data_IF_464038986497
#
_entry.id   IF_464038986497
#
_cell.length_a   1.000
_cell.length_b   1.000
_cell.length_c   1.000
_cell.angle_alpha   90.00
_cell.angle_beta   90.00
_cell.angle_gamma   90.00
#
_symmetry.space_group_name_H-M   'P 1'
#
loop_
_entity.id
_entity.type
_entity.pdbx_description
1 polymer ?
#
# COMPACT_ATOMS: atom_id res chain seq x y z
N UNK A 1 12.44 20.39 54.77
CA UNK A 1 13.47 20.42 53.76
C UNK A 1 13.00 18.99 52.77
N UNK A 2 12.29 19.23 51.48
CA UNK A 2 12.25 18.10 50.82
C UNK A 2 13.48 17.72 49.89
N UNK A 3 13.93 16.81 49.72
CA UNK A 3 14.95 16.48 49.80
C UNK A 3 15.06 16.19 47.67
N UNK A 4 13.58 16.11 47.66
CA UNK A 4 12.96 15.21 45.89
C UNK A 4 13.56 16.63 45.06
N UNK A 5 13.09 18.36 45.08
CA UNK A 5 13.40 19.23 44.65
C UNK A 5 15.24 18.99 44.32
N UNK A 6 16.02 19.44 45.00
CA UNK A 6 17.20 19.68 44.80
C UNK A 6 18.21 18.09 43.82
N UNK A 7 17.46 17.02 44.43
CA UNK A 7 17.66 15.52 43.69
C UNK A 7 17.11 15.75 41.73
N UNK A 8 15.64 16.34 41.88
CA UNK A 8 15.60 16.51 40.48
C UNK A 8 16.82 17.22 39.93
N UNK A 9 16.90 18.17 40.18
CA UNK A 9 17.53 19.39 39.61
C UNK A 9 19.14 18.93 39.75
N UNK A 10 19.62 17.82 40.31
CA UNK A 10 20.79 17.28 39.85
C UNK A 10 20.67 16.39 38.73
N UNK A 11 19.66 15.68 38.65
CA UNK A 11 19.29 14.36 37.86
C UNK A 11 18.86 15.63 36.46
N UNK A 12 18.24 16.53 36.52
CA UNK A 12 18.14 17.38 34.81
C UNK A 12 19.49 17.95 34.67
N UNK A 13 20.30 18.74 35.11
CA UNK A 13 21.67 19.05 35.39
C UNK A 13 22.43 17.76 34.72
N UNK A 14 22.91 16.53 35.39
CA UNK A 14 23.65 15.72 34.74
C UNK A 14 22.93 15.04 33.60
N UNK A 15 21.92 14.62 33.61
CA UNK A 15 21.02 13.89 32.50
C UNK A 15 20.62 14.41 31.19
N UNK A 16 20.13 16.00 31.39
CA UNK A 16 20.29 16.87 29.75
C UNK A 16 20.95 17.41 29.84
N UNK A 17 22.28 17.81 30.55
CA UNK A 17 23.22 18.78 30.08
C UNK A 17 24.16 17.95 29.63
N UNK A 18 25.29 16.60 30.26
CA UNK A 18 25.70 15.93 29.56
C UNK A 18 25.23 15.24 28.74
N UNK A 19 23.85 14.75 28.76
CA UNK A 19 23.32 13.83 27.31
C UNK A 19 23.47 14.98 25.75
N UNK A 20 23.10 16.53 26.72
CA UNK A 20 23.44 16.76 25.04
C UNK A 20 24.44 17.42 24.45
N UNK A 21 25.67 17.35 25.52
CA UNK A 21 27.35 17.55 24.91
C UNK A 21 27.65 16.49 23.96
N UNK A 22 27.36 15.80 24.43
CA UNK A 22 27.23 14.29 24.46
C UNK A 22 27.47 13.80 22.66
N UNK A 23 26.07 14.12 22.83
CA UNK A 23 24.52 14.23 21.73
C UNK A 23 25.85 15.37 20.31
N UNK A 24 25.97 16.91 20.97
CA UNK A 24 26.72 17.38 20.15
C UNK A 24 28.45 16.87 19.63
N UNK A 25 28.93 16.42 20.57
CA UNK A 25 29.98 15.90 20.08
C UNK A 25 30.18 14.69 18.87
N UNK A 26 29.05 13.47 19.03
CA UNK A 26 28.54 12.81 18.18
C UNK A 26 28.23 13.41 16.78
N UNK A 27 27.41 14.70 16.52
CA UNK A 27 27.18 15.54 15.44
C UNK A 27 25.93 15.00 15.51
N UNK A 28 24.89 14.56 16.57
CA UNK A 28 23.71 14.12 16.77
C UNK A 28 23.20 15.72 16.91
N UNK A 29 22.58 16.69 15.85
CA UNK A 29 21.85 18.09 15.85
C UNK A 29 19.96 17.91 15.87
N UNK A 30 19.97 18.57 16.60
CA UNK A 30 18.29 18.94 16.47
C UNK A 30 18.08 19.76 14.93
N UNK A 31 18.51 19.29 14.02
CA UNK A 31 17.77 19.48 12.74
C UNK A 31 16.21 18.43 12.41
N UNK A 32 15.45 19.14 12.78
CA UNK A 32 14.29 18.65 12.61
C UNK A 32 13.95 18.33 11.09
N UNK A 33 13.68 17.16 10.34
CA UNK A 33 13.56 16.90 9.17
C UNK A 33 12.68 17.98 8.70
N UNK A 34 12.73 19.05 7.50
CA UNK A 34 11.07 19.82 7.22
C UNK A 34 10.46 18.81 6.48
N UNK A 35 9.50 19.08 7.14
CA UNK A 35 7.94 18.21 6.90
C UNK A 35 7.29 18.95 5.61
N UNK A 36 7.79 20.43 5.58
CA UNK A 36 7.40 21.79 4.87
C UNK A 36 7.79 21.31 3.55
N UNK A 37 7.47 20.66 2.58
CA UNK A 37 7.60 20.45 1.10
C UNK A 37 6.70 19.78 0.33
N UNK A 38 5.23 19.83 0.48
CA UNK A 38 4.08 19.85 -0.24
C UNK A 38 3.95 20.84 -1.48
N UNK A 39 5.26 20.46 -2.28
CA UNK A 39 5.38 21.00 -4.23
C UNK A 39 4.68 20.56 -4.96
N UNK A 40 3.34 21.21 -4.87
CA UNK A 40 2.61 20.75 -6.51
C UNK A 40 3.44 21.17 -7.43
N UNK A 41 3.86 20.23 -7.96
CA UNK A 41 4.95 20.25 -9.06
C UNK A 41 4.62 19.36 -9.53
N UNK A 42 3.95 19.14 -11.06
CA UNK A 42 3.35 18.45 -12.05
C UNK A 42 5.25 17.44 -12.82
N UNK A 43 5.05 16.38 -12.29
CA UNK A 43 5.40 15.61 -13.04
C UNK A 43 5.34 13.78 -12.24
N UNK A 44 4.57 13.15 -12.39
CA UNK A 44 4.87 11.98 -11.89
C UNK A 44 5.56 11.27 -12.70
N UNK A 45 7.11 11.16 -12.13
CA UNK A 45 7.87 10.41 -12.92
C UNK A 45 7.30 9.31 -12.84
N UNK A 46 6.99 8.41 -13.41
CA UNK A 46 6.71 7.03 -14.13
C UNK A 46 7.77 6.63 -13.30
N UNK A 47 8.15 5.87 -12.10
CA UNK A 47 9.23 5.29 -11.97
C UNK A 47 8.65 4.05 -12.85
N UNK A 48 10.10 3.70 -14.01
CA UNK A 48 10.41 3.07 -14.76
C UNK A 48 10.59 1.49 -14.14
N UNK A 49 9.20 0.92 -13.81
CA UNK A 49 8.93 -0.51 -13.78
C UNK A 49 9.27 -0.89 -15.36
N UNK A 50 10.19 -1.49 -15.66
CA UNK A 50 10.71 -2.18 -16.91
C UNK A 50 9.75 -2.74 -17.38
N UNK A 51 10.19 -3.21 -18.65
CA UNK A 51 8.80 -3.41 -20.01
C UNK A 51 7.95 -4.39 -19.32
N UNK A 52 6.87 -4.19 -19.63
CA UNK A 52 5.62 -4.85 -19.16
C UNK A 52 5.95 -6.46 -19.61
N UNK A 53 5.45 -7.64 -18.16
CA UNK A 53 5.70 -8.76 -18.54
C UNK A 53 3.86 -9.37 -19.63
N UNK A 54 4.70 -9.89 -20.65
CA UNK A 54 3.09 -10.58 -21.24
C UNK A 54 2.87 -12.02 -20.85
N UNK A 55 2.21 -12.61 -19.99
CA UNK A 55 1.88 -13.60 -20.18
C UNK A 55 0.61 -14.07 -21.14
N UNK A 56 0.94 -15.56 -21.47
CA UNK A 56 -0.04 -16.14 -22.57
C UNK A 56 -1.39 -15.79 -22.63
N UNK A 57 -1.86 -15.81 -23.85
CA UNK A 57 -3.39 -15.49 -23.36
C UNK A 57 -4.65 -16.40 -23.17
N UNK A 58 -4.84 -15.87 -22.56
CA UNK A 58 -6.39 -16.81 -21.06
C UNK A 58 -5.71 -17.35 -20.00
N UNK A 59 -3.67 -17.40 -19.55
CA UNK A 59 -3.61 -17.86 -18.18
C UNK A 59 -4.14 -17.02 -17.27
N UNK A 60 -4.48 -15.59 -17.34
CA UNK A 60 -4.69 -15.13 -15.73
C UNK A 60 -5.58 -14.17 -15.88
N UNK A 61 -6.54 -13.58 -15.30
CA UNK A 61 -7.60 -12.71 -15.35
C UNK A 61 -7.54 -11.82 -14.02
N UNK A 62 -8.54 -10.73 -14.43
CA UNK A 62 -8.22 -9.90 -12.77
C UNK A 62 -9.94 -9.30 -12.82
N UNK A 63 -10.38 -9.39 -12.02
CA UNK A 63 -11.73 -9.04 -11.61
C UNK A 63 -11.60 -8.08 -10.04
N UNK A 64 -12.66 -6.97 -9.49
CA UNK A 64 -12.38 -6.69 -8.26
C UNK A 64 -14.06 -6.04 -8.32
N UNK A 65 -14.09 -6.16 -6.56
CA UNK A 65 -15.61 -5.25 -5.89
C UNK A 65 -15.16 -4.57 -4.88
N UNK A 66 -16.05 -3.67 -4.66
CA UNK A 66 -15.88 -2.76 -3.86
C UNK A 66 -17.51 -2.34 -2.82
N UNK A 67 -17.10 -2.89 -2.01
CA UNK A 67 -18.32 -3.02 -0.75
C UNK A 67 -18.17 -1.95 0.78
N UNK A 68 -19.11 -1.20 1.15
CA UNK A 68 -18.76 -0.52 1.96
C UNK A 68 -18.56 -1.77 3.19
N UNK A 69 -17.69 -0.92 4.38
CA UNK A 69 -17.45 -1.41 5.39
C UNK A 69 -19.14 -1.33 6.25
N UNK A 70 -18.97 -2.07 7.25
CA UNK A 70 -20.09 -2.31 8.06
C UNK A 70 -20.03 -0.68 9.07
N UNK A 71 -18.82 -0.62 9.50
CA UNK A 71 -18.05 0.43 10.24
C UNK A 71 -18.36 1.87 10.05
N UNK A 72 -17.18 1.90 8.27
CA UNK A 72 -16.53 2.93 8.39
C UNK A 72 -15.87 2.96 6.79
N UNK A 73 -15.94 3.30 5.85
CA UNK A 73 -15.18 2.94 4.25
C UNK A 73 -15.27 2.01 3.82
N UNK A 74 -14.65 1.69 2.75
CA UNK A 74 -14.71 0.38 2.15
C UNK A 74 -14.11 -0.80 2.26
N UNK A 75 -14.37 -1.59 1.01
CA UNK A 75 -13.42 -2.84 1.32
C UNK A 75 -13.57 -3.33 -0.04
N UNK A 76 -12.59 -3.19 -0.37
CA UNK A 76 -11.85 -4.03 -1.31
C UNK A 76 -11.42 -5.29 -1.85
N UNK A 77 -12.20 -5.88 -2.51
CA UNK A 77 -11.81 -7.27 -2.82
C UNK A 77 -11.32 -7.78 -4.37
N UNK A 78 -10.42 -8.30 -4.77
CA UNK A 78 -9.67 -8.52 -5.74
C UNK A 78 -9.72 -10.23 -6.22
N UNK A 79 -10.01 -10.13 -7.10
CA UNK A 79 -10.22 -11.78 -7.20
C UNK A 79 -9.59 -11.56 -8.82
N UNK A 80 -8.20 -13.01 -8.70
CA UNK A 80 -7.39 -12.95 -9.86
C UNK A 80 -7.12 -14.21 -10.10
N UNK A 81 -7.36 -14.86 -11.27
CA UNK A 81 -6.82 -16.33 -11.47
C UNK A 81 -5.54 -16.27 -12.43
N UNK A 82 -5.12 -17.43 -12.42
CA UNK A 82 -4.19 -17.54 -12.87
C UNK A 82 -2.08 -16.68 -12.63
N UNK A 83 -3.22 -16.04 -11.14
CA UNK A 83 -2.17 -15.54 -10.72
C UNK A 83 -2.07 -15.82 -9.33
N UNK A 84 -1.11 -15.62 -8.07
CA UNK A 84 -1.20 -15.71 -6.86
C UNK A 84 -0.21 -14.73 -6.32
N UNK A 85 -0.96 -13.83 -4.91
CA UNK A 85 -0.30 -13.11 -4.23
C UNK A 85 0.78 -13.37 -3.37
N UNK A 86 1.85 -12.78 -3.99
CA UNK A 86 3.29 -13.45 -3.19
C UNK A 86 3.88 -12.54 -2.47
N UNK A 87 3.51 -12.11 -1.20
CA UNK A 87 4.32 -11.10 -0.35
C UNK A 87 5.58 -11.77 -0.31
N UNK A 88 6.17 -12.64 -0.19
CA UNK A 88 7.05 -13.27 0.60
C UNK A 88 8.15 -13.14 -0.76
N UNK A 89 7.61 -12.89 -2.08
CA UNK A 89 8.90 -12.50 -3.20
C UNK A 89 8.77 -11.34 -3.61
N UNK A 90 8.12 -10.55 -3.26
CA UNK A 90 7.87 -8.99 -3.46
C UNK A 90 9.13 -8.25 -3.51
N UNK A 91 9.71 -7.68 -4.45
CA UNK A 91 10.89 -7.02 -4.97
C UNK A 91 11.81 -8.27 -5.48
N UNK A 92 11.63 -9.16 -5.59
CA UNK A 92 12.79 -10.71 -6.24
C UNK A 92 12.31 -10.65 -6.88
N UNK A 93 13.08 -11.35 -8.10
CA UNK A 93 12.89 -11.44 -9.58
C UNK A 93 11.12 -12.40 -9.96
N UNK A 94 11.08 -11.95 -11.37
CA UNK A 94 9.69 -12.74 -11.13
C UNK A 94 9.69 -14.06 -11.72
N UNK A 95 8.38 -14.53 -11.37
CA UNK A 95 8.31 -15.52 -11.37
C UNK A 95 6.84 -15.63 -11.74
N UNK A 96 6.62 -16.22 -12.96
CA UNK A 96 5.34 -16.41 -13.38
C UNK A 96 3.90 -16.72 -12.68
N UNK A 97 2.95 -15.89 -12.80
CA UNK A 97 2.11 -15.84 -11.99
C UNK A 97 1.53 -15.90 -10.52
N UNK A 98 3.09 -14.86 -10.14
CA UNK A 98 3.56 -14.16 -8.62
C UNK A 98 3.64 -12.72 -8.55
N UNK A 99 2.63 -12.45 -7.86
CA UNK A 99 3.39 -11.04 -7.49
C UNK A 99 2.21 -10.25 -6.53
N UNK A 100 2.48 -9.51 -6.98
CA UNK A 100 1.28 -8.31 -5.85
C UNK A 100 0.37 -6.94 -7.14
N UNK A 101 -0.79 -6.28 -6.65
CA UNK A 101 -0.91 -5.46 -7.21
C UNK A 101 -0.79 -4.24 -6.71
N UNK A 102 -0.91 -3.61 -7.67
CA UNK A 102 -0.67 -1.86 -7.12
C UNK A 102 -2.13 -1.51 -7.26
N UNK A 103 -2.46 -0.72 -6.24
CA UNK A 103 -4.12 0.36 -5.62
C UNK A 103 -3.07 1.50 -6.47
N UNK A 104 -4.48 2.39 -6.97
CA UNK A 104 -4.47 3.88 -7.58
C UNK A 104 -6.16 4.60 -6.90
N UNK A 105 -5.66 5.75 -6.81
CA UNK A 105 -6.84 6.62 -7.25
C UNK A 105 -6.66 8.06 -7.46
N UNK A 106 -8.06 8.05 -8.33
CA UNK A 106 -7.86 9.06 -9.58
C UNK A 106 -6.49 9.28 -10.05
N UNK A 107 -5.60 8.06 -10.26
CA UNK A 107 -4.36 7.95 -11.09
C UNK A 107 -3.24 8.03 -10.36
N UNK A 108 -3.60 8.53 -8.90
CA UNK A 108 -2.18 8.37 -7.84
C UNK A 108 -2.37 7.10 -7.21
N UNK A 109 -0.88 6.38 -7.22
CA UNK A 109 -1.08 5.49 -6.60
C UNK A 109 -0.74 5.53 -5.03
N UNK A 110 -1.56 4.32 -3.98
CA UNK A 110 -2.16 4.87 -2.76
C UNK A 110 -1.80 3.64 -2.51
N UNK A 111 -1.55 2.54 -2.44
CA UNK A 111 -0.75 1.28 -2.32
C UNK A 111 -0.61 0.07 -2.84
N UNK A 112 0.80 -0.76 -2.21
CA UNK A 112 0.17 -1.87 -2.59
C UNK A 112 -0.18 -3.09 -2.09
N UNK A 113 -1.41 -3.86 -3.00
CA UNK A 113 -1.43 -5.12 -1.73
C UNK A 113 -0.99 -6.35 -2.51
N UNK A 114 -0.71 -7.11 -0.98
CA UNK A 114 -0.10 -8.48 -1.03
C UNK A 114 -1.00 -9.46 -0.76
N UNK A 115 -2.62 -9.06 -1.18
CA UNK A 115 -3.35 -10.01 -0.96
C UNK A 115 -4.66 -9.18 -1.74
N UNK A 116 -5.33 -10.71 -1.56
CA UNK A 116 -7.17 -9.82 -2.18
C UNK A 116 -8.04 -9.23 -1.59
N UNK A 117 -7.79 -8.50 -0.41
CA UNK A 117 -8.38 -8.06 0.24
C UNK A 117 -7.76 -6.65 0.75
N UNK A 118 -8.19 -5.43 0.51
CA UNK A 118 -7.58 -4.27 1.62
C UNK A 118 -8.96 -3.33 2.15
N UNK A 119 -8.99 -2.39 2.84
CA UNK A 119 -9.71 -1.68 3.47
C UNK A 119 -9.28 -0.02 3.06
N UNK A 120 -10.08 0.58 2.58
CA UNK A 120 -9.74 1.70 2.32
C UNK A 120 -10.71 2.43 3.34
N UNK A 121 -10.40 3.77 3.28
CA UNK A 121 -10.61 4.84 4.31
C UNK A 121 -11.96 5.86 3.46
N UNK A 122 -12.51 6.50 3.46
CA UNK A 122 -13.58 7.98 2.65
C UNK A 122 -13.42 7.57 1.71
N UNK A 123 -13.91 7.31 0.63
CA UNK A 123 -13.65 7.37 -0.70
C UNK A 123 -15.32 8.02 -1.07
N UNK A 124 -14.75 9.17 -2.34
CA UNK A 124 -16.23 9.74 -2.39
C UNK A 124 -16.80 9.34 -3.48
N UNK A 125 -18.44 9.50 -4.00
CA UNK A 125 -18.72 9.01 -5.03
C UNK A 125 -17.97 9.63 -6.22
N UNK A 126 -17.94 8.96 -7.34
CA UNK A 126 -17.09 9.33 -8.53
C UNK A 126 -15.76 8.74 -8.26
N UNK A 127 -14.81 8.68 -7.14
CA UNK A 127 -13.55 8.45 -7.34
C UNK A 127 -13.49 7.16 -8.29
N UNK A 128 -11.95 7.34 -8.57
CA UNK A 128 -11.45 5.90 -9.34
C UNK A 128 -10.65 5.33 -8.94
N UNK A 129 -10.89 3.93 -8.78
CA UNK A 129 -10.03 3.36 -8.13
C UNK A 129 -9.28 2.17 -9.37
N UNK A 130 -8.52 2.05 -9.59
CA UNK A 130 -7.34 1.14 -10.16
C UNK A 130 -6.95 0.31 -9.76
N UNK A 131 -7.10 -1.04 -9.96
CA UNK A 131 -6.26 -1.97 -9.75
C UNK A 131 -5.30 -2.89 -10.64
N UNK A 132 -4.08 -2.85 -10.41
CA UNK A 132 -2.93 -2.89 -11.46
C UNK A 132 -2.22 -4.07 -10.97
N UNK A 133 -1.98 -5.85 -11.62
CA UNK A 133 -1.39 -6.39 -11.10
C UNK A 133 -0.09 -6.83 -11.53
N UNK A 134 0.69 -6.46 -11.03
CA UNK A 134 2.19 -6.67 -11.21
C UNK A 134 2.97 -7.51 -10.55
N UNK A 135 4.69 -8.38 -11.34
CA UNK A 135 5.05 -9.14 -10.60
C UNK A 135 6.08 -8.50 -9.73
N UNK A 136 6.67 -9.81 -9.06
CA UNK A 136 8.09 -10.00 -8.19
C UNK A 136 8.31 -8.80 -8.02
N UNK A 137 8.67 -8.18 -9.49
CA UNK A 137 9.91 -7.82 -9.77
C UNK A 137 9.47 -5.77 -9.76
N UNK A 138 7.89 -5.97 -9.90
CA UNK A 138 7.45 -4.48 -9.73
C UNK A 138 7.02 -4.29 -11.24
N UNK A 139 7.23 -5.35 -12.50
CA UNK A 139 6.88 -4.79 -14.36
C UNK A 139 5.44 -5.07 -13.95
N UNK A 140 4.47 -4.11 -14.76
CA UNK A 140 3.39 -4.65 -15.02
C UNK A 140 2.63 -5.87 -15.89
N UNK A 141 1.81 -6.90 -15.54
CA UNK A 141 1.94 -7.86 -16.07
C UNK A 141 0.20 -7.57 -17.05
N UNK A 142 0.45 -8.01 -17.96
CA UNK A 142 -0.29 -7.72 -19.31
C UNK A 142 -0.48 -9.31 -20.36
N UNK A 143 -1.59 -9.60 -20.57
CA UNK A 143 -2.35 -10.82 -21.47
C UNK A 143 -2.73 -10.09 -23.06
N UNK A 144 -2.32 -10.69 -23.85
CA UNK A 144 -2.22 -9.90 -25.35
C UNK A 144 -1.91 -8.40 -25.31
N UNK A 145 -1.39 -8.33 -24.68
CA UNK A 145 -0.71 -6.64 -24.74
C UNK A 145 -1.74 -5.93 -23.86
N UNK A 146 -2.80 -6.39 -23.19
CA UNK A 146 -3.37 -5.55 -22.49
C UNK A 146 -2.96 -5.88 -20.96
N UNK A 147 -2.82 -4.92 -19.82
CA UNK A 147 -3.14 -5.05 -18.47
C UNK A 147 -3.57 -5.68 -18.02
N UNK A 148 -3.13 -6.40 -17.25
CA UNK A 148 -3.97 -7.15 -16.13
C UNK A 148 -4.40 -5.87 -14.94
N UNK A 149 -5.33 -5.30 -15.57
CA UNK A 149 -5.58 -4.10 -14.54
C UNK A 149 -7.67 -4.20 -14.13
N UNK A 150 -7.91 -3.95 -13.45
CA UNK A 150 -10.03 -3.50 -13.08
C UNK A 150 -9.67 -1.91 -12.95
N UNK A 151 -10.62 -1.38 -13.48
CA UNK A 151 -10.83 0.21 -12.82
C UNK A 151 -12.60 -0.17 -12.40
N UNK A 152 -12.36 0.75 -11.28
CA UNK A 152 -13.73 0.84 -10.43
C UNK A 152 -14.16 2.11 -10.05
N UNK A 153 -15.32 2.59 -10.52
CA UNK A 153 -15.49 4.21 -10.21
C UNK A 153 -16.93 3.85 -8.52
N UNK A 154 -16.33 4.87 -7.51
CA UNK A 154 -17.38 4.76 -6.37
C UNK A 154 -18.89 5.40 -6.85
N UNK A 155 -19.51 4.34 -6.78
CA UNK A 155 -21.11 4.79 -6.93
C UNK A 155 -21.48 6.41 -6.15
N UNK A 156 -22.87 6.53 -7.06
CA UNK A 156 -23.01 8.29 -5.86
C UNK A 156 -24.01 7.73 -5.14
N UNK A 157 -24.90 6.74 -4.74
CA UNK A 157 -25.08 5.95 -3.31
C UNK A 157 -24.39 4.70 -3.46
N UNK A 158 -24.52 4.68 -1.99
CA UNK A 158 -24.22 3.38 -0.88
C UNK A 158 -25.17 2.30 -2.09
N UNK A 159 -24.32 1.56 -2.49
CA UNK A 159 -25.41 0.14 -3.01
C UNK A 159 -25.31 -0.72 -1.81
N UNK A 160 -26.66 -0.69 -1.44
CA UNK A 160 -27.10 -1.89 -0.26
C UNK A 160 -26.83 -2.95 -0.68
N UNK A 161 -25.59 -3.50 -0.01
CA UNK A 161 -24.97 -5.01 -0.05
C UNK A 161 -25.99 -5.53 0.94
N UNK A 162 -26.47 -7.00 1.24
CA UNK A 162 -27.04 -8.05 2.18
C UNK A 162 -25.63 -8.37 2.66
N UNK A 163 -25.22 -8.25 3.77
CA UNK A 163 -24.03 -8.82 4.81
C UNK A 163 -24.34 -10.43 4.23
N UNK A 164 -23.35 -10.79 3.96
CA UNK A 164 -23.39 -12.33 3.70
C UNK A 164 -22.76 -13.10 2.31
N UNK A 165 -22.33 -12.27 1.48
CA UNK A 165 -21.96 -13.03 0.33
C UNK A 165 -20.47 -14.34 0.59
N UNK A 166 -21.02 -15.39 0.02
CA UNK A 166 -20.10 -16.38 0.37
C UNK A 166 -18.79 -16.04 0.01
N UNK A 167 -17.58 -16.19 0.42
CA UNK A 167 -16.29 -16.96 0.22
C UNK A 167 -15.52 -15.57 0.01
N UNK A 168 -14.50 -15.26 0.42
CA UNK A 168 -13.21 -14.77 0.13
C UNK A 168 -12.74 -16.06 -0.34
N UNK A 169 -11.95 -15.65 -1.97
CA UNK A 169 -11.34 -17.03 -2.62
C UNK A 169 -10.07 -17.36 -2.18
N UNK A 170 -10.20 -18.82 -1.05
CA UNK A 170 -9.76 -19.67 -0.82
C UNK A 170 -8.62 -20.08 -1.06
N UNK A 171 -7.74 -19.20 -2.64
CA UNK A 171 -6.85 -19.78 -3.67
C UNK A 171 -6.18 -18.57 -3.79
N UNK A 172 -6.03 -17.34 -3.30
CA UNK A 172 -5.51 -16.47 -3.43
C UNK A 172 -3.83 -15.36 -3.32
N UNK A 173 -3.68 -16.48 -1.54
CA UNK A 173 -2.38 -16.51 -1.63
C UNK A 173 -1.78 -17.72 -1.41
N UNK A 174 -0.39 -17.59 -2.17
CA UNK A 174 0.50 -18.45 -2.24
C UNK A 174 0.70 -19.51 -1.22
N UNK A 175 0.39 -21.11 -1.28
CA UNK A 175 0.61 -21.80 -0.05
C UNK A 175 2.29 -22.05 -0.11
N UNK A 176 2.82 -21.87 1.15
CA UNK A 176 3.94 -22.40 1.14
C UNK A 176 4.65 -23.85 1.09
N UNK A 177 5.44 -24.23 0.14
CA UNK A 177 5.34 -25.73 -0.16
C UNK A 177 6.13 -25.86 1.25
#
# INVERSE_FOLDING_TARGET
MDRSIPMLLIGLIFGGGMGFVIAAANGITLDGHDHGAHGHGTQAAAHDHGAPIDLPAGSATASARLEPDSTAGWNLFVEAEGFCFAPEHAGLADRRGEGHAHLYLNGAKIARLYGPAHHLDMLAAGDRLRVELNSNDHRPLTVAGRPLAVELTVPDRPVGIRAGAEGLPDSAICATP
#
